data_IF_290955331698
#
_entry.id   IF_290955331698
#
_cell.length_a   1.000
_cell.length_b   1.000
_cell.length_c   1.000
_cell.angle_alpha   90.00
_cell.angle_beta   90.00
_cell.angle_gamma   90.00
#
_symmetry.space_group_name_H-M   'P 1'
#
loop_
_entity.id
_entity.type
_entity.pdbx_description
1 polymer ?
#
# COMPACT_ATOMS: atom_id res chain seq x y z
N UNK A 1 -11.74 0.95 -8.86
CA UNK A 1 -11.10 0.04 -9.33
C UNK A 1 -9.77 0.61 -8.41
N UNK A 2 -8.73 1.56 -9.02
CA UNK A 2 -7.33 1.35 -7.95
C UNK A 2 -7.95 1.65 -6.74
N UNK A 3 -9.44 2.63 -6.10
CA UNK A 3 -9.46 2.44 -4.72
C UNK A 3 -8.85 1.34 -3.77
N UNK A 4 -10.23 0.40 -4.55
CA UNK A 4 -10.85 -1.10 -4.17
C UNK A 4 -9.72 -1.88 -3.93
N UNK A 5 -8.55 -2.17 -5.01
CA UNK A 5 -7.37 -2.93 -5.11
C UNK A 5 -6.33 -2.23 -3.93
N UNK A 6 -5.70 -0.56 -4.33
CA UNK A 6 -5.44 -0.04 -2.53
C UNK A 6 -5.95 -0.79 -1.20
N UNK A 7 -7.00 -0.68 -0.91
CA UNK A 7 -8.24 -1.09 0.41
C UNK A 7 -7.36 -2.91 0.61
N UNK A 8 -7.65 -3.23 -0.63
CA UNK A 8 -7.21 -4.84 -0.20
C UNK A 8 -5.86 -4.62 -0.62
N UNK A 9 -5.14 -4.34 -0.98
CA UNK A 9 -3.52 -4.50 -0.78
C UNK A 9 -2.96 -4.05 0.15
N UNK A 10 -3.42 -2.90 1.30
CA UNK A 10 -3.37 -2.45 2.42
C UNK A 10 -3.77 -3.51 3.63
N UNK A 11 -4.69 -4.45 3.46
CA UNK A 11 -5.05 -5.60 4.35
C UNK A 11 -4.13 -6.53 4.02
N UNK A 12 -3.47 -6.81 2.48
CA UNK A 12 -3.26 -8.09 1.92
C UNK A 12 -1.34 -7.68 3.01
N UNK A 13 -0.79 -6.19 2.85
CA UNK A 13 0.30 -5.91 3.71
C UNK A 13 0.13 -6.03 4.98
N UNK A 14 -0.49 -5.50 5.77
CA UNK A 14 -0.87 -5.97 7.01
C UNK A 14 -0.59 -7.54 7.73
N UNK A 15 -1.60 -8.23 6.88
CA UNK A 15 -1.96 -9.57 7.02
C UNK A 15 -0.75 -10.20 7.20
N UNK A 16 0.44 -10.00 6.81
CA UNK A 16 1.72 -10.69 6.41
C UNK A 16 2.84 -9.58 7.98
N UNK A 17 2.14 -8.57 8.66
CA UNK A 17 3.24 -7.94 9.51
C UNK A 17 3.16 -8.87 10.64
N UNK A 18 4.67 -8.47 11.26
CA UNK A 18 5.03 -9.58 12.52
C UNK A 18 5.33 -10.72 11.61
N UNK A 19 5.16 -11.54 10.77
CA UNK A 19 6.09 -12.50 10.22
C UNK A 19 7.44 -12.03 10.15
N UNK A 20 8.97 -12.32 10.87
CA UNK A 20 9.85 -12.57 10.80
C UNK A 20 10.76 -12.72 9.33
N UNK A 21 11.00 -11.72 8.31
CA UNK A 21 11.40 -11.72 7.10
C UNK A 21 12.72 -13.41 6.71
N UNK A 22 12.37 -14.09 6.06
CA UNK A 22 13.69 -15.33 5.88
C UNK A 22 14.70 -15.20 5.68
N UNK A 23 14.39 -14.11 4.76
CA UNK A 23 15.75 -13.25 4.15
C UNK A 23 15.66 -12.14 3.75
N UNK A 24 16.83 -11.15 3.34
CA UNK A 24 17.10 -9.69 3.04
C UNK A 24 16.25 -9.85 1.88
N UNK A 25 16.01 -10.39 0.86
CA UNK A 25 14.93 -10.72 -0.26
C UNK A 25 13.60 -10.36 0.17
N UNK A 26 13.03 -11.21 1.06
CA UNK A 26 11.35 -11.01 2.10
C UNK A 26 11.35 -9.81 2.35
N UNK A 27 12.35 -9.46 3.30
CA UNK A 27 12.32 -8.00 3.92
C UNK A 27 12.42 -6.66 2.45
N UNK A 28 13.20 -6.79 1.98
CA UNK A 28 13.11 -5.70 1.05
C UNK A 28 11.61 -5.79 -0.04
N UNK A 29 11.33 -6.96 0.25
CA UNK A 29 9.95 -6.96 -0.85
C UNK A 29 8.81 -6.82 -0.10
N UNK A 30 8.40 -6.91 1.52
CA UNK A 30 7.52 -6.08 1.97
C UNK A 30 8.00 -5.00 2.42
N UNK A 31 9.15 -3.62 1.96
CA UNK A 31 8.87 -2.72 2.15
C UNK A 31 8.79 -1.71 1.12
N UNK A 32 9.15 -2.93 -0.44
CA UNK A 32 8.66 -2.12 -1.56
C UNK A 32 7.60 -2.13 -1.74
N UNK A 33 6.75 -3.28 -1.06
CA UNK A 33 5.13 -3.33 -1.79
C UNK A 33 4.65 -2.49 -0.34
N UNK A 34 4.98 -2.26 0.53
CA UNK A 34 4.45 -1.10 1.69
C UNK A 34 4.55 0.22 0.27
N UNK A 35 5.97 0.65 0.45
CA UNK A 35 5.95 1.44 -0.46
C UNK A 35 4.98 2.08 -1.30
N UNK A 36 5.09 1.30 -2.14
CA UNK A 36 4.19 1.04 -3.45
C UNK A 36 2.91 1.37 -3.25
N UNK A 37 1.77 0.59 -1.89
CA UNK A 37 0.77 1.13 -1.82
C UNK A 37 0.60 2.83 -1.26
N UNK A 38 1.74 3.32 -0.40
CA UNK A 38 1.98 4.67 0.54
C UNK A 38 1.85 5.76 -1.23
N UNK A 39 2.41 4.95 -2.51
CA UNK A 39 2.24 6.04 -3.64
C UNK A 39 0.77 6.13 -4.11
N UNK A 40 0.12 4.74 -4.17
CA UNK A 40 -1.05 4.57 -5.03
C UNK A 40 -1.77 5.05 -3.97
N UNK A 41 -2.20 5.35 -2.50
CA UNK A 41 -2.78 6.20 -1.58
C UNK A 41 -2.46 7.57 -2.09
N UNK A 42 -1.17 8.25 -2.29
CA UNK A 42 -1.10 9.57 -2.53
C UNK A 42 -1.43 9.75 -3.95
N UNK A 43 -1.71 8.53 -4.64
CA UNK A 43 -1.91 8.95 -6.25
C UNK A 43 -4.11 9.08 -5.65
N UNK A 44 -4.46 8.13 -5.17
CA UNK A 44 -5.68 8.63 -5.40
C UNK A 44 -6.03 9.65 -4.58
N UNK A 45 -5.28 10.55 -2.99
CA UNK A 45 -5.46 11.90 -2.79
C UNK A 45 -5.80 12.63 -3.85
N UNK A 46 -5.08 12.38 -4.84
CA UNK A 46 -4.67 13.72 -6.12
C UNK A 46 -6.23 13.52 -6.67
N UNK A 47 -6.59 12.22 -6.78
CA UNK A 47 -7.75 11.66 -8.22
C UNK A 47 -8.56 12.82 -7.99
N UNK A 48 -9.31 12.94 -8.81
CA UNK A 48 -10.23 13.76 -8.90
C UNK A 48 -11.67 12.83 -8.17
N UNK A 49 -12.02 13.66 -7.55
CA UNK A 49 -13.37 13.80 -6.99
C UNK A 49 -13.48 11.99 -5.84
N UNK A 50 -12.06 12.12 -5.60
CA UNK A 50 -11.91 11.15 -4.85
C UNK A 50 -11.96 10.89 -3.33
N UNK A 51 -12.67 9.87 -2.69
CA UNK A 51 -13.50 9.95 -1.57
C UNK A 51 -12.48 9.92 -0.28
N UNK A 52 -10.89 10.06 -0.87
CA UNK A 52 -9.45 9.87 0.03
C UNK A 52 -8.95 11.25 0.48
N UNK A 53 -9.84 11.87 -0.29
CA UNK A 53 -9.65 13.35 0.53
C UNK A 53 -10.72 14.80 0.04
N UNK A 54 -10.70 14.76 1.61
CA UNK A 54 -11.96 15.98 1.17
C UNK A 54 -11.38 17.30 0.99
N UNK A 55 -11.84 17.57 -0.23
CA UNK A 55 -11.12 18.92 -1.33
C UNK A 55 -12.50 20.05 -1.61
N UNK A 56 -12.06 21.08 -0.47
CA UNK A 56 -12.78 22.45 -0.90
C UNK A 56 -12.90 22.94 -2.14
N UNK A 57 -11.79 22.41 -3.09
CA UNK A 57 -11.81 23.01 -4.55
C UNK A 57 -11.09 22.04 -5.03
N UNK A 58 -12.15 21.24 -6.36
CA UNK A 58 -11.50 20.07 -7.24
C UNK A 58 -10.73 20.57 -8.15
N UNK A 59 -9.36 20.98 -7.89
CA UNK A 59 -8.36 20.76 -8.85
C UNK A 59 -7.95 19.80 -9.65
N UNK A 60 -7.85 19.84 -10.96
CA UNK A 60 -7.43 18.73 -11.60
C UNK A 60 -6.26 19.04 -12.26
N UNK A 61 -5.40 18.29 -11.50
CA UNK A 61 -3.78 17.73 -11.96
C UNK A 61 -3.06 16.44 -11.90
N UNK A 62 -3.23 16.20 -13.55
CA UNK A 62 -2.97 14.48 -13.97
C UNK A 62 -1.46 14.78 -13.79
N UNK A 63 -0.79 16.10 -14.36
CA UNK A 63 0.58 16.79 -14.24
C UNK A 63 1.41 16.36 -12.60
N UNK A 64 1.00 16.57 -11.70
CA UNK A 64 1.82 15.60 -10.33
C UNK A 64 0.98 13.77 -10.19
N UNK A 65 -0.17 13.67 -10.94
CA UNK A 65 -0.54 12.32 -10.52
C UNK A 65 0.36 11.77 -11.96
N UNK A 66 1.26 12.18 -12.97
CA UNK A 66 2.29 11.40 -13.49
C UNK A 66 3.52 11.12 -12.96
N UNK A 67 3.74 12.16 -11.71
CA UNK A 67 5.10 11.85 -11.14
C UNK A 67 5.38 11.23 -9.80
N UNK A 68 3.81 10.74 -9.06
CA UNK A 68 3.50 9.45 -8.83
C UNK A 68 3.84 8.28 -9.47
N UNK A 69 2.53 8.32 -10.64
CA UNK A 69 2.65 7.03 -10.98
C UNK A 69 4.41 6.48 -12.21
N UNK A 70 5.06 7.59 -12.31
CA UNK A 70 6.07 6.94 -12.49
C UNK A 70 6.89 6.33 -11.15
N UNK A 71 6.77 6.88 -10.40
CA UNK A 71 7.30 6.11 -9.02
C UNK A 71 6.94 5.03 -8.72
N UNK A 72 5.87 5.03 -9.33
CA UNK A 72 4.91 2.95 -8.90
C UNK A 72 5.80 2.53 -10.08
N UNK A 73 5.61 2.81 -11.22
CA UNK A 73 6.45 1.75 -12.25
C UNK A 73 7.86 1.60 -11.63
N UNK A 74 8.92 2.54 -10.99
CA UNK A 74 10.37 2.60 -10.86
C UNK A 74 10.10 1.82 -9.64
N UNK A 75 8.97 1.71 -8.87
CA UNK A 75 9.06 0.74 -7.28
C UNK A 75 8.71 -0.92 -7.79
N UNK A 76 7.86 -0.71 -9.01
CA UNK A 76 7.49 -2.58 -9.21
C UNK A 76 8.75 -2.90 -10.03
N UNK A 77 9.36 -1.95 -10.73
CA UNK A 77 11.12 -2.69 -11.19
C UNK A 77 11.54 -2.99 -9.89
N UNK A 78 11.78 -2.28 -9.36
CA UNK A 78 12.98 -2.92 -8.28
C UNK A 78 12.30 -4.05 -7.69
N UNK A 79 11.43 -3.69 -6.85
CA UNK A 79 10.51 -4.89 -6.60
C UNK A 79 10.68 -6.23 -7.41
N UNK A 80 10.23 -6.43 -8.65
CA UNK A 80 10.61 -7.28 -9.24
C UNK A 80 12.50 -7.94 -9.35
N UNK A 81 13.13 -6.65 -9.55
CA UNK A 81 14.48 -6.85 -9.91
C UNK A 81 15.29 -7.55 -8.33
N UNK A 82 14.73 -7.16 -7.45
CA UNK A 82 15.36 -7.63 -5.89
C UNK A 82 14.54 -8.69 -5.66
N UNK A 83 13.23 -8.96 -5.76
CA UNK A 83 12.76 -9.65 -4.56
C UNK A 83 11.86 -10.34 -5.80
N UNK A 84 11.53 -10.42 -6.76
CA UNK A 84 10.93 -11.64 -8.17
C UNK A 84 11.65 -12.56 -8.53
N UNK A 85 12.60 -11.85 -9.60
CA UNK A 85 13.64 -12.17 -10.54
C UNK A 85 14.04 -13.57 -10.06
N UNK A 86 13.98 -14.67 -10.66
CA UNK A 86 15.06 -15.71 -9.83
C UNK A 86 16.33 -15.54 -10.58
N UNK A 87 17.62 -15.40 -9.91
CA UNK A 87 18.60 -15.04 -10.10
C UNK A 87 19.72 -16.31 -9.39
N UNK A 88 20.98 -16.84 -9.71
CA UNK A 88 22.22 -17.57 -8.55
C UNK A 88 22.07 -16.31 -7.63
N UNK A 89 22.61 -16.86 -6.50
CA UNK A 89 22.97 -15.79 -5.36
C UNK A 89 23.86 -15.05 -5.40
N UNK A 90 24.81 -15.81 -6.04
CA UNK A 90 26.02 -14.62 -6.64
C UNK A 90 25.28 -13.49 -7.45
N UNK A 91 24.72 -13.78 -8.02
CA UNK A 91 24.28 -12.55 -8.55
C UNK A 91 23.44 -11.85 -7.87
N UNK A 92 22.49 -12.04 -7.07
CA UNK A 92 21.13 -11.87 -5.93
C UNK A 92 22.28 -10.84 -5.47
N UNK A 93 23.69 -11.35 -4.54
CA UNK A 93 24.09 -10.49 -3.66
C UNK A 93 24.83 -9.55 -4.61
N UNK A 94 25.63 -9.53 -5.83
CA UNK A 94 26.04 -8.44 -6.90
C UNK A 94 25.02 -6.97 -6.76
N UNK A 95 23.89 -7.89 -7.19
CA UNK A 95 22.54 -7.24 -7.58
C UNK A 95 22.37 -6.20 -5.97
N UNK A 96 22.05 -6.57 -5.25
CA UNK A 96 22.10 -6.10 -3.67
C UNK A 96 23.40 -4.99 -3.31
N UNK A 97 24.54 -5.53 -3.47
CA UNK A 97 25.52 -4.80 -3.14
C UNK A 97 25.74 -3.72 -4.13
N UNK A 98 25.04 -3.46 -5.06
CA UNK A 98 25.47 -2.35 -6.45
C UNK A 98 24.50 -1.34 -5.84
N UNK A 99 23.08 -1.92 -5.09
CA UNK A 99 21.80 -0.54 -4.90
C UNK A 99 22.53 -0.11 -3.47
N UNK A 100 23.09 -1.07 -3.00
CA UNK A 100 23.59 -0.12 -1.52
C UNK A 100 24.64 0.62 -2.15
N UNK A 101 25.79 0.52 -2.80
CA UNK A 101 26.89 1.41 -3.30
C UNK A 101 25.94 2.70 -4.23
N UNK A 102 24.98 2.23 -4.73
CA UNK A 102 24.34 3.61 -5.49
C UNK A 102 23.35 4.56 -4.34
N UNK A 103 23.05 4.26 -3.51
CA UNK A 103 22.52 4.87 -2.45
C UNK A 103 23.36 5.42 -1.98
N UNK A 104 24.43 4.98 -1.24
CA UNK A 104 25.30 5.47 -0.87
C UNK A 104 26.44 6.46 -1.28
N UNK A 105 27.02 6.27 -2.43
CA UNK A 105 27.41 7.51 -3.61
C UNK A 105 26.52 8.73 -3.67
N UNK A 106 24.83 8.21 -3.93
CA UNK A 106 23.85 9.58 -3.93
C UNK A 106 23.73 10.25 -2.77
N UNK A 107 23.83 9.43 -1.46
CA UNK A 107 23.76 10.25 -0.24
C UNK A 107 25.37 10.90 -0.03
N UNK A 108 26.37 10.48 -0.51
CA UNK A 108 27.90 11.01 -0.02
C UNK A 108 27.59 12.41 -1.24
N UNK A 109 26.86 12.16 -1.80
CA UNK A 109 26.67 13.34 -2.99
C UNK A 109 25.54 14.79 -2.48
N UNK A 110 24.46 14.12 -2.03
CA UNK A 110 23.68 14.90 -0.96
C UNK A 110 24.13 15.75 0.35
N UNK A 111 24.98 14.91 1.30
CA UNK A 111 25.75 15.57 2.03
C UNK A 111 27.35 16.30 2.32
N UNK A 112 27.64 16.19 1.33
CA UNK A 112 28.83 17.04 0.27
C UNK A 112 28.19 18.46 0.16
N UNK A 113 27.28 18.38 -0.61
CA UNK A 113 26.04 19.86 -1.06
C UNK A 113 25.53 20.85 0.67
N UNK A 114 25.84 19.56 1.82
CA UNK A 114 25.27 20.34 3.02
C UNK A 114 27.07 20.37 3.86
N UNK A 115 27.78 19.99 3.47
CA UNK A 115 28.80 19.93 4.11
C UNK A 115 29.10 19.12 5.13
N UNK A 116 28.60 18.15 5.15
CA UNK A 116 28.19 16.94 6.44
C UNK A 116 29.73 16.21 6.18
N UNK A 117 30.47 16.52 6.89
CA UNK A 117 32.30 15.96 6.63
C UNK A 117 32.19 14.67 7.45
N UNK A 118 31.47 14.47 8.54
CA UNK A 118 30.98 13.15 9.55
C UNK A 118 30.09 12.14 8.68
N UNK A 119 29.17 12.62 8.22
CA UNK A 119 27.88 11.87 7.52
C UNK A 119 29.04 11.57 6.24
N UNK A 120 29.26 12.09 5.24
CA UNK A 120 30.36 11.90 4.09
C UNK A 120 31.42 10.77 4.32
N UNK A 121 32.70 10.88 5.29
CA UNK A 121 33.27 10.04 5.68
C UNK A 121 32.49 8.81 6.31
N UNK A 122 31.35 8.31 6.75
CA UNK A 122 30.84 7.27 7.44
C UNK A 122 30.21 6.70 5.96
N UNK A 123 29.69 7.37 4.89
CA UNK A 123 29.39 6.50 3.90
C UNK A 123 30.55 6.57 2.89
N UNK A 124 31.33 7.09 3.08
CA UNK A 124 32.94 6.54 2.05
C UNK A 124 33.04 5.20 2.23
N UNK A 125 33.30 4.92 3.57
CA UNK A 125 33.75 3.85 4.27
C UNK A 125 32.71 2.43 4.35
N UNK A 126 31.40 2.86 4.14
CA UNK A 126 30.80 1.66 3.89
C UNK A 126 30.91 1.75 2.16
N UNK A 127 31.05 2.15 1.58
CA UNK A 127 30.78 2.60 0.14
C UNK A 127 32.15 1.94 -0.40
N UNK A 128 33.35 1.68 -0.19
CA UNK A 128 34.44 1.38 0.17
C UNK A 128 34.27 -0.34 0.62
N UNK A 129 33.75 -0.67 1.55
CA UNK A 129 33.10 -1.75 2.30
C UNK A 129 32.37 -2.74 0.80
N UNK A 130 31.11 -2.08 0.44
CA UNK A 130 30.39 -2.38 -0.52
C UNK A 130 31.17 -2.67 -2.24
N UNK A 131 32.16 -1.75 -2.69
CA UNK A 131 33.25 -2.01 -3.61
C UNK A 131 34.00 -3.21 -3.11
N UNK A 132 34.28 -3.96 -2.25
CA UNK A 132 35.36 -4.79 -1.46
C UNK A 132 34.29 -6.04 -2.21
N UNK A 133 33.24 -6.38 -1.60
CA UNK A 133 32.42 -7.00 -1.89
C UNK A 133 31.85 -7.23 -3.46
N UNK A 134 31.90 -6.15 -4.06
CA UNK A 134 31.65 -6.50 -5.23
C UNK A 134 32.71 -7.15 -6.27
N UNK A 135 33.98 -6.46 -6.14
CA UNK A 135 35.20 -7.05 -6.99
C UNK A 135 35.53 -8.52 -6.01
N UNK A 136 35.24 -8.75 -4.90
CA UNK A 136 35.07 -10.18 -4.47
C UNK A 136 34.04 -11.11 -4.99
N UNK A 137 32.87 -10.96 -5.24
CA UNK A 137 32.03 -11.46 -6.09
C UNK A 137 32.06 -12.82 -7.58
N UNK A 138 32.22 -13.65 -7.27
CA UNK A 138 32.43 -14.35 -8.60
C UNK A 138 31.66 -13.91 -9.80
N UNK A 139 30.38 -13.16 -9.75
CA UNK A 139 29.44 -13.12 -10.99
C UNK A 139 30.08 -11.74 -11.79
N UNK A 140 31.05 -11.01 -11.16
CA UNK A 140 31.69 -9.75 -11.48
C UNK A 140 32.60 -10.33 -12.96
N UNK A 141 33.17 -11.43 -12.77
CA UNK A 141 33.62 -11.92 -13.99
C UNK A 141 33.14 -11.93 -15.16
N UNK A 142 31.17 -12.34 -15.14
CA UNK A 142 30.78 -12.60 -16.35
C UNK A 142 29.90 -11.22 -17.30
N UNK A 143 30.56 -10.11 -16.13
CA UNK A 143 30.53 -8.89 -16.64
C UNK A 143 30.88 -8.25 -17.68
N UNK A 144 30.35 -7.54 -18.91
CA UNK A 144 31.69 -6.90 -19.51
C UNK A 144 32.18 -5.93 -18.96
N UNK A 145 33.66 -5.82 -19.18
CA UNK A 145 34.20 -5.05 -18.24
C UNK A 145 34.32 -3.57 -18.88
N UNK A 146 34.01 -3.24 -19.58
CA UNK A 146 33.38 -2.03 -20.17
C UNK A 146 32.38 -0.95 -19.24
N UNK A 147 31.34 -2.21 -18.41
CA UNK A 147 30.68 -1.62 -17.47
C UNK A 147 31.18 -1.72 -15.89
N UNK A 148 32.30 -2.19 -15.78
CA UNK A 148 32.75 -2.25 -14.18
C UNK A 148 33.45 -0.78 -13.85
N UNK A 149 33.64 -0.26 -14.35
CA UNK A 149 33.72 1.23 -13.84
C UNK A 149 32.64 1.85 -13.54
N UNK A 150 31.66 1.88 -14.24
CA UNK A 150 30.15 2.57 -14.22
C UNK A 150 29.87 1.54 -12.81
N UNK A 151 29.64 0.46 -12.52
CA UNK A 151 28.79 -0.39 -11.52
C UNK A 151 30.15 -0.04 -10.36
N UNK A 152 31.14 -0.10 -10.39
CA UNK A 152 32.29 0.14 -8.91
C UNK A 152 32.37 1.40 -8.49
N UNK A 153 31.70 2.65 -9.44
CA UNK A 153 32.06 4.19 -8.97
C UNK A 153 30.20 4.56 -8.40
N UNK A 154 29.54 3.13 -8.46
CA UNK A 154 27.80 3.38 -7.78
C UNK A 154 27.17 4.61 -8.76
N UNK A 155 27.48 4.41 -9.80
CA UNK A 155 26.53 5.32 -11.04
C UNK A 155 25.61 4.48 -11.79
N UNK A 156 25.26 2.98 -10.94
CA UNK A 156 23.82 2.90 -11.66
C UNK A 156 22.94 1.95 -10.71
N UNK A 157 22.14 2.09 -9.70
CA UNK A 157 21.60 1.40 -9.12
C UNK A 157 21.08 -0.30 -9.75
N UNK A 158 21.08 -0.67 -11.13
CA UNK A 158 20.74 -1.93 -11.98
C UNK A 158 21.83 -2.26 -12.70
N UNK A 159 22.01 -3.60 -12.61
CA UNK A 159 22.89 -3.84 -13.88
C UNK A 159 22.49 -4.10 -15.04
N UNK A 160 21.28 -4.08 -15.31
CA UNK A 160 19.98 -4.02 -16.28
C UNK A 160 19.51 -2.57 -16.99
N UNK A 161 19.47 -2.34 -17.63
CA UNK A 161 18.30 -1.31 -18.16
C UNK A 161 17.16 -1.42 -18.05
N UNK A 162 16.45 -0.29 -16.85
CA UNK A 162 14.89 -0.45 -16.86
C UNK A 162 13.92 -0.86 -17.59
N UNK A 163 14.18 -0.60 -18.75
CA UNK A 163 13.23 -1.08 -20.26
C UNK A 163 13.38 -2.44 -19.76
N UNK A 164 13.99 -3.25 -20.17
CA UNK A 164 14.79 -4.96 -19.64
C UNK A 164 14.05 -5.34 -18.34
N UNK A 165 14.27 -4.75 -17.31
CA UNK A 165 13.69 -5.08 -16.31
C UNK A 165 12.15 -5.04 -16.22
N UNK A 166 11.34 -4.27 -16.65
CA UNK A 166 10.01 -3.23 -17.12
C UNK A 166 9.59 -4.91 -18.02
N UNK A 167 9.88 -5.12 -18.97
CA UNK A 167 9.49 -6.20 -19.58
C UNK A 167 9.42 -7.47 -18.83
N UNK A 168 10.83 -7.31 -18.37
CA UNK A 168 10.65 -8.65 -17.35
C UNK A 168 9.73 -8.93 -16.35
N UNK A 169 9.02 -7.86 -15.97
CA UNK A 169 8.48 -7.58 -14.69
C UNK A 169 7.07 -7.29 -15.14
N UNK A 170 6.72 -7.44 -16.99
CA UNK A 170 5.00 -7.83 -17.12
C UNK A 170 4.78 -6.60 -17.83
N UNK A 171 5.42 -5.27 -17.74
CA UNK A 171 5.29 -3.87 -18.51
C UNK A 171 6.06 -4.11 -19.93
N UNK A 172 4.68 -4.14 -20.90
CA UNK A 172 5.31 -3.93 -22.75
C UNK A 172 6.44 -3.20 -22.87
N UNK A 173 7.47 -3.56 -23.20
CA UNK A 173 8.39 -2.19 -23.55
C UNK A 173 7.98 -1.08 -24.50
N UNK A 174 6.99 -1.38 -25.18
CA UNK A 174 6.58 0.27 -26.23
C UNK A 174 5.90 0.57 -25.26
N UNK A 175 4.80 0.19 -24.21
CA UNK A 175 4.12 0.96 -23.54
C UNK A 175 5.59 2.12 -22.14
N UNK A 176 5.95 1.19 -21.77
CA UNK A 176 6.49 1.73 -21.22
C UNK A 176 7.79 2.83 -21.16
N UNK A 177 7.93 2.36 -22.94
CA UNK A 177 9.12 3.86 -23.12
C UNK A 177 8.44 4.92 -23.66
N UNK A 178 6.99 4.81 -23.84
CA UNK A 178 6.52 5.99 -24.29
C UNK A 178 5.90 6.50 -22.92
N UNK A 179 5.40 5.70 -21.43
CA UNK A 179 4.98 6.11 -20.59
C UNK A 179 6.26 7.12 -19.61
N UNK A 180 6.87 6.57 -19.61
CA UNK A 180 8.43 7.05 -19.03
C UNK A 180 8.95 8.35 -19.73
N UNK A 181 8.36 8.22 -21.25
CA UNK A 181 8.81 9.87 -21.99
C UNK A 181 7.84 10.55 -21.27
N UNK A 182 6.51 10.20 -21.30
CA UNK A 182 5.46 10.90 -21.04
C UNK A 182 5.77 11.85 -19.41
N UNK A 183 5.84 10.48 -18.64
CA UNK A 183 6.28 11.41 -16.88
C UNK A 183 7.41 11.85 -16.68
N UNK A 184 8.15 11.13 -17.35
CA UNK A 184 9.48 11.95 -17.17
C UNK A 184 9.31 13.42 -17.60
N UNK A 185 8.53 14.17 -18.60
CA UNK A 185 8.93 15.27 -19.27
C UNK A 185 7.96 16.41 -17.67
N UNK A 186 7.06 15.51 -17.44
CA UNK A 186 6.27 16.30 -16.25
C UNK A 186 7.08 16.36 -15.03
N UNK A 187 7.97 15.07 -14.58
CA UNK A 187 8.75 15.12 -13.27
C UNK A 187 9.90 15.97 -13.08
N UNK A 188 10.29 16.31 -14.70
CA UNK A 188 11.71 17.46 -14.64
C UNK A 188 11.22 18.80 -15.52
N UNK A 189 10.12 19.13 -15.51
CA UNK A 189 9.09 19.91 -15.97
C UNK A 189 9.86 20.37 -17.63
N UNK A 190 10.14 19.28 -18.39
CA UNK A 190 10.67 19.45 -19.94
C UNK A 190 9.24 20.33 -20.86
N UNK A 191 9.71 21.16 -21.73
CA UNK A 191 8.64 21.62 -22.60
C UNK A 191 7.41 21.01 -22.73
N UNK A 192 7.44 19.43 -22.89
CA UNK A 192 6.23 19.00 -23.17
C UNK A 192 4.94 18.91 -22.02
N UNK A 193 5.44 19.07 -20.62
CA UNK A 193 4.51 19.23 -19.76
C UNK A 193 4.06 20.44 -19.76
N UNK A 194 4.48 21.97 -20.18
CA UNK A 194 3.67 23.10 -20.40
C UNK A 194 3.50 23.97 -21.60
N UNK A 195 4.32 23.39 -22.74
CA UNK A 195 4.07 24.38 -24.13
C UNK A 195 2.81 24.53 -24.56
N UNK A 196 1.93 23.48 -24.02
CA UNK A 196 0.95 23.23 -24.50
C UNK A 196 -0.63 23.84 -23.42
N UNK A 197 -0.35 24.29 -22.34
CA UNK A 197 -1.00 25.28 -21.32
C UNK A 197 -1.37 26.58 -21.75
N UNK A 198 -3.05 26.68 -22.15
CA UNK A 198 -3.46 27.68 -22.87
C UNK A 198 -3.20 27.71 -24.15
N UNK A 199 -2.98 26.89 -24.91
CA UNK A 199 -3.06 26.69 -26.35
C UNK A 199 -4.55 26.63 -26.57
N UNK A 200 -4.95 26.92 -27.79
CA UNK A 200 -6.26 27.37 -28.32
C UNK A 200 -7.02 25.95 -28.44
N UNK A 201 -7.75 25.17 -27.96
CA UNK A 201 -8.84 24.10 -28.57
C UNK A 201 -7.97 22.98 -27.51
N UNK A 202 -6.92 23.41 -26.20
CA UNK A 202 -6.25 22.08 -25.46
C UNK A 202 -6.66 22.82 -23.89
N UNK A 203 -7.37 22.41 -23.45
CA UNK A 203 -7.85 22.69 -21.76
C UNK A 203 -6.59 21.94 -21.04
N UNK A 204 -5.90 21.80 -21.59
CA UNK A 204 -4.72 21.35 -19.85
C UNK A 204 -4.18 22.00 -19.31
N UNK A 205 -3.49 21.71 -17.58
CA UNK A 205 -2.67 21.98 -17.23
C UNK A 205 -3.86 23.55 -16.68
N UNK A 206 -5.00 23.71 -16.48
CA UNK A 206 -5.57 24.78 -15.56
C UNK A 206 -6.08 24.36 -14.68
N UNK A 207 -6.35 23.18 -14.07
CA UNK A 207 -6.78 22.72 -13.08
C UNK A 207 -8.45 22.25 -13.04
N UNK A 208 -8.82 22.19 -14.20
CA UNK A 208 -10.53 22.33 -14.46
C UNK A 208 -10.64 21.16 -15.17
N UNK A 209 -11.48 20.07 -15.49
CA UNK A 209 -12.12 19.22 -16.33
C UNK A 209 -11.61 19.33 -17.79
N UNK A 210 -10.80 18.48 -18.50
CA UNK A 210 -10.78 18.69 -19.92
C UNK A 210 -10.66 17.31 -20.28
N UNK A 211 -10.63 17.07 -21.20
CA UNK A 211 -11.04 15.52 -22.04
C UNK A 211 -9.06 15.21 -22.07
N UNK A 212 -7.96 15.90 -21.83
CA UNK A 212 -6.46 16.11 -21.76
C UNK A 212 -6.15 15.51 -19.99
N UNK A 213 -6.97 16.28 -19.16
CA UNK A 213 -6.74 15.56 -17.66
C UNK A 213 -7.53 14.72 -17.36
N UNK A 214 -9.10 13.60 -17.71
CA UNK A 214 -9.42 13.14 -17.59
C UNK A 214 -8.57 11.98 -18.20
N UNK A 215 -8.63 12.03 -19.84
CA UNK A 215 -7.70 10.78 -19.95
C UNK A 215 -6.14 10.77 -19.53
N UNK A 216 -5.09 11.42 -19.20
CA UNK A 216 -3.66 10.94 -18.75
C UNK A 216 -3.86 10.53 -17.30
N UNK A 217 -4.93 11.02 -16.29
CA UNK A 217 -5.77 10.87 -15.35
C UNK A 217 -5.83 9.50 -14.70
N UNK A 218 -6.63 9.04 -15.58
CA UNK A 218 -7.77 7.95 -15.93
C UNK A 218 -6.11 7.12 -16.01
N UNK A 219 -5.19 7.25 -17.29
CA UNK A 219 -3.88 6.16 -17.44
C UNK A 219 -3.21 5.99 -15.60
N UNK A 220 -3.09 7.38 -15.40
CA UNK A 220 -2.44 6.74 -14.09
C UNK A 220 -2.61 6.37 -13.22
N UNK A 221 -4.47 6.09 -12.94
CA UNK A 221 -4.75 5.26 -12.23
C UNK A 221 -5.01 3.93 -12.59
N UNK A 222 -5.68 3.93 -14.13
CA UNK A 222 -5.72 2.47 -13.99
C UNK A 222 -4.34 1.43 -14.59
N UNK A 223 -2.41 2.26 -15.05
CA UNK A 223 -1.44 1.71 -14.92
C UNK A 223 -1.27 1.23 -13.37
N UNK A 224 -1.46 2.10 -12.53
CA UNK A 224 -1.12 1.41 -10.99
C UNK A 224 -1.56 0.87 -10.31
N UNK A 225 -3.02 0.82 -10.93
CA UNK A 225 -3.68 -0.44 -10.37
C UNK A 225 -3.19 -1.72 -11.06
N UNK A 226 -2.64 -1.71 -12.33
CA UNK A 226 -2.53 -3.23 -12.65
C UNK A 226 -1.12 -3.44 -12.36
N UNK A 227 0.07 -2.26 -11.97
CA UNK A 227 0.94 -2.93 -11.47
C UNK A 227 1.40 -2.94 -9.94
N UNK A 228 0.16 -2.51 -9.18
CA UNK A 228 -0.07 -3.08 -7.70
C UNK A 228 -0.64 -4.75 -7.74
N UNK A 229 -1.74 -4.66 -8.60
CA UNK A 229 -2.25 -5.71 -8.61
C UNK A 229 -1.26 -7.45 -9.04
N UNK A 230 -0.37 -6.77 -9.94
CA UNK A 230 0.72 -7.74 -10.18
C UNK A 230 1.90 -8.01 -8.86
N UNK A 231 2.36 -6.84 -8.22
CA UNK A 231 3.33 -6.64 -7.19
C UNK A 231 2.80 -7.47 -6.32
N UNK A 232 1.36 -7.24 -5.65
CA UNK A 232 0.55 -7.89 -4.48
C UNK A 232 0.32 -9.52 -4.96
N UNK A 233 -0.16 -9.85 -6.03
CA UNK A 233 0.28 -11.15 -6.44
C UNK A 233 2.07 -12.15 -6.34
N UNK A 234 2.35 -11.24 -6.58
CA UNK A 234 4.15 -11.94 -6.08
C UNK A 234 4.58 -11.69 -5.18
N UNK A 235 4.03 -11.03 -4.66
CA UNK A 235 4.15 -10.71 -2.99
C UNK A 235 3.57 -11.95 -1.87
N UNK A 236 2.41 -12.22 -2.41
CA UNK A 236 1.43 -13.55 -2.19
C UNK A 236 2.14 -14.92 -2.20
N UNK A 237 2.83 -14.68 -3.28
CA UNK A 237 4.01 -16.16 -4.25
C UNK A 237 4.99 -16.33 -3.33
N UNK A 238 5.49 -15.23 -3.25
CA UNK A 238 6.83 -15.12 -2.04
C UNK A 238 6.92 -14.87 -0.44
N UNK A 239 5.57 -14.76 0.10
CA UNK A 239 5.20 -15.21 1.22
C UNK A 239 4.48 -17.00 1.44
N UNK A 240 3.91 -17.33 0.55
CA UNK A 240 2.88 -18.53 0.54
C UNK A 240 3.57 -19.77 1.46
N UNK A 241 5.00 -19.66 1.21
CA UNK A 241 5.26 -20.76 2.29
C UNK A 241 6.01 -20.04 3.62
N UNK A 242 5.57 -18.68 3.77
CA UNK A 242 5.63 -18.27 5.65
C UNK A 242 3.98 -17.95 5.92
N UNK A 243 2.98 -17.64 5.31
CA UNK A 243 1.71 -17.11 5.58
C UNK A 243 1.41 -18.31 6.79
N UNK A 244 1.12 -17.83 7.85
CA UNK A 244 0.67 -18.74 8.78
C UNK A 244 -0.48 -19.06 8.77
N UNK A 245 -1.23 -20.17 8.90
CA UNK A 245 -2.47 -20.87 8.62
C UNK A 245 -3.21 -19.97 8.70
N UNK A 246 -4.74 -19.46 8.06
CA UNK A 246 -5.46 -17.73 8.53
C UNK A 246 -5.99 -18.44 10.42
N UNK A 247 -5.82 -17.37 10.47
CA UNK A 247 -6.08 -17.58 12.41
C UNK A 247 -7.19 -18.13 12.69
N UNK A 248 -7.30 -18.79 13.37
CA UNK A 248 -8.66 -19.74 13.87
C UNK A 248 -9.97 -18.90 13.40
N UNK A 249 -11.00 -19.64 13.13
CA UNK A 249 -11.93 -18.95 13.14
C UNK A 249 -12.32 -18.34 14.71
N UNK A 250 -12.50 -17.08 14.46
CA UNK A 250 -12.76 -16.07 15.45
C UNK A 250 -14.01 -17.33 15.93
N UNK A 251 -13.99 -17.47 17.46
CA UNK A 251 -15.16 -17.92 18.27
C UNK A 251 -16.51 -16.75 17.83
N UNK A 252 -17.78 -17.55 17.51
CA UNK A 252 -19.31 -17.30 17.39
C UNK A 252 -19.27 -16.80 18.56
N UNK A 253 -19.14 -15.18 18.89
CA UNK A 253 -19.67 -14.40 20.34
C UNK A 253 -20.82 -14.51 19.82
N UNK A 254 -21.89 -14.36 19.29
CA UNK A 254 -23.20 -14.27 18.91
C UNK A 254 -23.80 -14.22 19.95
N UNK A 255 -23.82 -15.60 20.90
CA UNK A 255 -24.46 -15.71 22.18
C UNK A 255 -24.28 -14.87 23.46
N UNK A 256 -22.64 -14.67 23.45
CA UNK A 256 -22.43 -13.57 24.18
C UNK A 256 -22.53 -12.58 24.17
N UNK A 257 -22.38 -11.84 23.07
CA UNK A 257 -23.17 -10.64 22.63
C UNK A 257 -24.88 -10.97 23.10
N UNK A 258 -25.35 -11.73 22.73
CA UNK A 258 -26.79 -11.46 22.98
C UNK A 258 -27.08 -12.01 24.50
N UNK A 259 -26.51 -11.92 25.42
CA UNK A 259 -26.48 -12.13 26.63
C UNK A 259 -25.31 -11.85 27.46
N UNK A 260 -25.20 -10.57 27.70
CA UNK A 260 -23.95 -10.18 28.55
C UNK A 260 -23.64 -10.45 29.71
N UNK A 261 -22.63 -10.51 30.54
CA UNK A 261 -22.44 -10.76 31.62
C UNK A 261 -23.60 -9.85 33.19
N UNK A 262 -24.50 -10.15 33.83
CA UNK A 262 -24.40 -9.29 34.55
C UNK A 262 -23.56 -8.25 35.50
N UNK A 263 -23.93 -6.99 35.21
CA UNK A 263 -22.57 -5.92 35.69
C UNK A 263 -23.50 -4.96 36.27
N UNK A 264 -23.06 -4.26 37.43
CA UNK A 264 -23.89 -2.76 37.95
C UNK A 264 -24.08 -2.13 36.67
N UNK A 265 -24.58 -0.89 37.13
CA UNK A 265 -24.35 0.06 35.82
C UNK A 265 -23.09 0.87 36.56
N UNK A 266 -22.65 0.87 34.99
CA UNK A 266 -20.82 1.60 35.30
C UNK A 266 -20.02 1.31 35.37
N UNK A 267 -20.56 -0.46 35.78
CA UNK A 267 -19.52 -1.49 35.42
C UNK A 267 -19.14 -1.94 34.18
N UNK A 268 -17.41 -2.69 34.17
CA UNK A 268 -17.10 -2.95 32.90
C UNK A 268 -16.58 -4.51 32.89
N UNK A 269 -16.71 -5.20 32.31
CA UNK A 269 -16.23 -6.86 32.28
C UNK A 269 -15.39 -7.07 30.48
N UNK A 270 -14.16 -7.23 30.83
CA UNK A 270 -13.49 -8.04 29.73
C UNK A 270 -13.31 -9.61 30.00
N UNK A 271 -14.28 -10.04 28.44
CA UNK A 271 -14.25 -11.75 28.18
C UNK A 271 -13.03 -11.92 27.43
N UNK A 272 -12.68 -12.79 27.52
CA UNK A 272 -11.30 -13.10 26.63
C UNK A 272 -11.75 -14.50 26.15
N UNK A 273 -12.55 -13.84 24.61
CA UNK A 273 -13.37 -15.07 23.93
C UNK A 273 -12.27 -15.85 23.72
N UNK A 274 -11.25 -15.56 23.21
CA UNK A 274 -9.99 -16.42 22.11
C UNK A 274 -8.84 -16.26 22.36
N UNK A 275 -7.76 -16.76 22.06
CA UNK A 275 -6.01 -16.06 22.19
C UNK A 275 -5.98 -14.76 20.73
N UNK A 276 -7.45 -14.67 20.19
CA UNK A 276 -7.91 -13.32 18.88
C UNK A 276 -8.52 -12.56 19.40
N UNK A 277 -9.52 -12.76 19.98
CA UNK A 277 -10.76 -11.84 20.43
C UNK A 277 -10.80 -11.71 21.86
N UNK A 278 -11.29 -10.61 22.32
CA UNK A 278 -11.40 -10.36 23.51
C UNK A 278 -12.92 -9.09 23.32
N UNK A 279 -13.87 -9.54 23.90
CA UNK A 279 -15.19 -8.81 24.06
C UNK A 279 -15.18 -7.91 25.58
N UNK A 280 -15.38 -6.54 25.64
CA UNK A 280 -15.41 -5.84 26.54
C UNK A 280 -17.04 -5.45 26.89
N UNK A 281 -17.71 -6.05 27.80
CA UNK A 281 -19.04 -5.02 28.78
C UNK A 281 -18.79 -4.03 28.97
N UNK A 282 -19.83 -3.20 29.11
CA UNK A 282 -19.94 -1.89 29.93
C UNK A 282 -21.53 -1.53 29.84
N UNK A 283 -21.65 -2.25 30.98
CA UNK A 283 -23.43 -1.92 30.98
C UNK A 283 -23.78 -0.29 31.83
N UNK A 284 -24.66 0.22 30.69
CA UNK A 284 -24.71 2.15 30.76
C UNK A 284 -26.27 2.38 31.09
N UNK A 285 -27.03 1.36 31.15
CA UNK A 285 -28.51 1.68 31.95
C UNK A 285 -29.23 0.26 32.54
N UNK A 286 -30.19 0.11 32.59
CA UNK A 286 -31.30 -1.11 33.27
C UNK A 286 -31.16 -1.99 32.33
N UNK A 287 -31.10 -2.05 31.00
CA UNK A 287 -31.00 -2.93 29.98
C UNK A 287 -30.16 -2.92 28.88
N UNK A 288 -29.57 -1.61 28.80
CA UNK A 288 -28.43 -1.36 27.84
C UNK A 288 -27.32 -1.29 28.31
N UNK A 289 -26.55 -2.21 27.11
CA UNK A 289 -25.09 -2.21 27.16
C UNK A 289 -24.44 -1.71 25.85
N UNK A 290 -23.32 -1.15 26.20
CA UNK A 290 -21.81 -1.15 25.40
C UNK A 290 -20.79 -2.09 25.48
N UNK A 291 -20.78 -2.60 24.02
CA UNK A 291 -20.00 -4.02 23.52
C UNK A 291 -18.91 -2.99 22.83
N UNK A 292 -17.53 -3.48 23.09
CA UNK A 292 -16.24 -3.15 22.53
C UNK A 292 -15.71 -4.88 21.82
N UNK A 293 -15.65 -5.11 20.80
CA UNK A 293 -14.63 -6.10 20.63
C UNK A 293 -12.93 -5.53 20.08
N UNK A 294 -12.09 -6.30 20.51
CA UNK A 294 -10.75 -6.09 20.80
C UNK A 294 -10.09 -7.18 20.31
N UNK A 295 -9.45 -6.89 18.78
CA UNK A 295 -7.83 -7.35 18.56
C UNK A 295 -7.38 -7.81 19.75
N UNK A 296 -7.01 -9.18 20.19
CA UNK A 296 -5.90 -8.98 21.23
C UNK A 296 -4.49 -9.11 21.12
N UNK A 297 -4.05 -9.35 19.79
CA UNK A 297 -3.24 -9.49 19.50
C UNK A 297 -2.20 -7.71 19.36
N UNK A 298 -3.40 -6.92 18.60
CA UNK A 298 -2.46 -5.59 18.93
C UNK A 298 -3.40 -4.92 19.87
N UNK A 299 -4.25 -5.23 20.47
CA UNK A 299 -4.78 -4.28 22.02
C UNK A 299 -5.96 -3.35 20.64
N UNK A 300 -5.99 -2.85 20.10
CA UNK A 300 -7.00 -2.22 18.80
C UNK A 300 -8.46 -2.77 19.19
N UNK A 301 -9.14 -1.77 19.32
CA UNK A 301 -10.80 -1.80 19.13
C UNK A 301 -11.33 -2.22 17.49
N UNK A 302 -11.85 -2.90 17.16
CA UNK A 302 -12.13 -3.27 15.93
C UNK A 302 -13.86 -3.29 15.67
N UNK A 303 -14.88 -3.36 16.78
CA UNK A 303 -16.23 -2.81 16.48
C UNK A 303 -16.99 -2.68 17.87
N UNK A 304 -17.49 -1.62 17.93
CA UNK A 304 -18.34 -1.22 19.07
C UNK A 304 -19.74 -0.96 18.61
N UNK A 305 -20.51 -1.66 19.49
CA UNK A 305 -22.07 -1.31 19.29
C UNK A 305 -22.55 -0.90 20.57
N UNK A 306 -23.54 -0.34 20.81
CA UNK A 306 -24.65 0.15 21.68
C UNK A 306 -25.84 -0.86 21.65
N UNK A 307 -26.05 -1.76 22.28
CA UNK A 307 -27.63 -2.10 22.97
C UNK A 307 -28.22 -1.06 23.78
N UNK A 308 -29.47 -0.21 23.21
CA UNK A 308 -30.13 0.45 24.01
C UNK A 308 -31.44 -0.12 24.43
N UNK A 309 -31.63 0.56 25.33
CA UNK A 309 -33.22 -0.34 25.83
C UNK A 309 -34.66 0.31 25.09
N UNK A 310 -34.46 0.90 24.23
CA UNK A 310 -35.74 1.46 23.61
C UNK A 310 -35.65 1.09 21.71
N UNK A 311 -33.99 0.77 21.58
CA UNK A 311 -33.88 0.92 20.17
C UNK A 311 -33.63 -0.87 19.96
N UNK A 312 -33.37 -1.02 18.56
CA UNK A 312 -32.68 -2.18 18.20
C UNK A 312 -30.65 -1.88 18.48
N UNK A 313 -30.08 -3.02 18.81
CA UNK A 313 -28.32 -2.50 18.47
C UNK A 313 -28.29 -1.64 17.52
N UNK A 314 -27.17 -0.14 18.02
CA UNK A 314 -26.50 0.67 17.04
C UNK A 314 -25.20 0.32 16.74
N UNK A 315 -24.66 0.19 15.72
CA UNK A 315 -23.07 -0.11 15.77
C UNK A 315 -22.69 1.56 15.56
N UNK A 316 -21.49 1.89 16.62
CA UNK A 316 -21.07 3.14 16.90
C UNK A 316 -19.79 3.19 16.22
N UNK A 317 -18.91 2.24 15.97
CA UNK A 317 -18.10 1.74 15.04
C UNK A 317 -17.47 0.74 14.40
N UNK A 318 -16.75 0.43 13.61
CA UNK A 318 -16.34 -1.09 13.37
C UNK A 318 -15.31 -0.28 12.86
N UNK A 319 -13.64 -1.15 12.57
CA UNK A 319 -12.57 -1.28 12.02
C UNK A 319 -13.00 -1.56 10.40
N UNK A 320 -13.06 -0.40 9.32
CA UNK A 320 -13.21 -1.52 8.01
C UNK A 320 -12.27 -1.98 7.69
N UNK A 321 -10.70 -1.97 8.05
CA UNK A 321 -9.93 -2.89 7.70
C UNK A 321 -10.20 -4.43 8.59
N UNK A 322 -10.54 -4.47 9.65
CA UNK A 322 -10.62 -5.70 10.14
C UNK A 322 -11.69 -6.17 9.71
N UNK A 323 -12.84 -5.76 9.06
CA UNK A 323 -14.18 -6.38 8.66
C UNK A 323 -14.13 -6.48 7.38
N UNK A 324 -14.55 -7.21 6.62
CA UNK A 324 -15.17 -7.35 5.16
C UNK A 324 -16.88 -6.84 5.32
N UNK A 325 -16.77 -5.97 4.64
CA UNK A 325 -18.03 -5.23 4.51
C UNK A 325 -18.99 -5.61 3.54
N UNK A 326 -20.36 -6.11 3.71
CA UNK A 326 -20.95 -6.23 2.99
C UNK A 326 -22.58 -5.63 2.97
N UNK A 327 -23.15 -4.57 1.89
CA UNK A 327 -24.16 -4.22 2.10
C UNK A 327 -25.17 -5.03 0.87
N UNK A 328 -26.42 -5.07 1.10
CA UNK A 328 -27.42 -5.77 0.48
C UNK A 328 -26.59 -7.06 -0.42
N UNK A 329 -26.38 -8.05 0.18
CA UNK A 329 -25.34 -9.31 -0.04
C UNK A 329 -24.49 -9.17 -1.26
N UNK A 330 -24.41 -7.70 -1.46
CA UNK A 330 -22.71 -7.19 -2.50
C UNK A 330 -21.65 -7.13 -1.31
N UNK A 331 -20.04 -6.77 -1.81
CA UNK A 331 -19.10 -6.03 -1.31
C UNK A 331 -19.72 -4.46 -1.01
N UNK A 332 -19.43 -3.68 0.08
CA UNK A 332 -19.98 -2.07 -0.05
C UNK A 332 -18.85 -1.25 0.19
N UNK A 333 -18.97 -0.12 -0.98
CA UNK A 333 -17.75 0.82 -1.54
C UNK A 333 -18.57 1.80 0.12
N UNK A 334 -17.23 2.75 0.33
CA UNK A 334 -17.31 3.44 1.59
C UNK A 334 -18.61 4.25 1.18
N UNK A 335 -18.69 5.24 -0.06
CA UNK A 335 -19.43 6.22 -0.17
C UNK A 335 -21.53 5.26 -0.14
N UNK A 336 -21.31 4.07 -0.08
CA UNK A 336 -22.44 3.66 -0.38
C UNK A 336 -23.30 2.88 1.24
N UNK A 337 -21.69 2.77 1.60
CA UNK A 337 -22.07 2.66 3.32
C UNK A 337 -22.13 3.79 3.88
N UNK A 338 -21.50 4.49 3.88
CA UNK A 338 -21.88 5.99 4.56
C UNK A 338 -23.05 6.32 4.58
N UNK A 339 -23.60 6.38 3.25
CA UNK A 339 -25.08 6.26 2.81
C UNK A 339 -26.26 5.77 3.36
N UNK A 340 -25.74 4.40 3.44
CA UNK A 340 -26.49 3.26 4.19
C UNK A 340 -26.57 3.61 5.53
N UNK A 341 -25.63 3.79 6.18
CA UNK A 341 -25.36 4.73 7.86
C UNK A 341 -26.42 5.83 8.15
N UNK A 342 -26.79 6.83 7.12
CA UNK A 342 -27.22 7.80 7.25
C UNK A 342 -29.07 7.34 7.44
N UNK A 343 -29.25 6.27 6.98
CA UNK A 343 -31.00 5.97 7.16
C UNK A 343 -30.74 4.48 8.20
N UNK A 344 -32.71 4.29 7.97
CA UNK A 344 -32.57 2.63 8.78
C UNK A 344 -32.11 2.15 8.36
N UNK A 345 -30.86 0.65 8.84
CA UNK A 345 -30.53 -0.22 8.39
C UNK A 345 -30.33 -1.32 9.76
N UNK A 346 -30.44 -2.34 8.92
CA UNK A 346 -29.88 -3.42 10.09
C UNK A 346 -28.62 -4.37 9.79
N UNK A 347 -27.94 -4.72 10.82
CA UNK A 347 -26.47 -4.69 10.67
C UNK A 347 -26.51 -6.28 11.19
N UNK A 348 -25.66 -7.28 10.48
CA UNK A 348 -25.29 -8.54 11.79
C UNK A 348 -23.69 -8.66 11.45
N UNK A 349 -22.48 -9.08 12.38
CA UNK A 349 -21.60 -9.57 12.25
C UNK A 349 -21.38 -11.56 12.70
N UNK A 350 -20.81 -11.55 11.24
CA UNK A 350 -20.13 -12.68 11.38
C UNK A 350 -18.46 -13.59 11.51
N UNK A 351 -19.34 -13.32 12.66
CA UNK A 351 -17.50 -13.40 13.97
C UNK A 351 -16.75 -14.22 12.78
N UNK A 352 -16.66 -15.81 12.57
CA UNK A 352 -16.38 -16.62 12.31
C UNK A 352 -15.38 -16.21 10.73
N UNK A 353 -16.29 -15.78 10.19
CA UNK A 353 -16.12 -14.66 8.39
C UNK A 353 -15.36 -13.61 8.42
N UNK A 354 -15.28 -12.84 9.90
CA UNK A 354 -14.78 -11.29 9.50
C UNK A 354 -15.80 -10.62 8.86
N UNK A 355 -17.08 -11.18 8.69
CA UNK A 355 -18.10 -9.65 7.64
C UNK A 355 -18.82 -9.25 8.71
N UNK A 356 -18.84 -7.85 7.74
CA UNK A 356 -19.88 -7.28 8.77
C UNK A 356 -21.04 -7.02 7.83
N UNK A 357 -22.40 -7.53 7.70
CA UNK A 357 -23.24 -8.00 6.86
C UNK A 357 -24.02 -6.57 7.13
N UNK A 358 -24.24 -5.81 6.39
CA UNK A 358 -25.51 -4.25 5.92
C UNK A 358 -26.36 -4.52 5.13
N UNK A 359 -28.04 -4.79 5.67
CA UNK A 359 -29.03 -4.47 4.92
C UNK A 359 -29.42 -3.07 5.03
N UNK A 360 -30.35 -2.30 4.02
CA UNK A 360 -30.82 -1.30 3.97
C UNK A 360 -32.43 -1.61 3.68
N UNK A 361 -33.63 -0.90 3.88
CA UNK A 361 -34.71 -1.07 2.78
C UNK A 361 -34.41 -0.73 2.07
N UNK A 362 -34.71 -1.46 0.95
CA UNK A 362 -34.33 -1.10 -0.83
C UNK A 362 -35.77 0.09 -0.67
N UNK A 363 -35.01 1.42 -1.58
CA UNK A 363 -35.81 1.94 -2.30
C UNK A 363 -36.32 1.76 -3.33
#
# INVERSE_FOLDING_TARGET
MLDEIVRECIFVSRSYAGIPSPSSQHFYASVLFTLTITKCVSLLILAPHTPWAEKKIEHWDYSSMTGIARTIIELRVAFYYLCVDQCPEDEWQFRWNLFNLHDCTSRIRMFEALEDAKQVEALREAAEELRSRLLANPFLATIDKKHHKRLLHGQAAYLFPMEVIAERAGIDLATFRWLYVLFSSHVHALPMSFYRIGHAGDDRGRGLPSPSEEGYSALCLSMSATLLVATRDDLHNLFAAYKSPPPPFEPDVSELTANPPALAIGEEHLHEASDTLAVRFKRTGETAYKTTLIYRPTGEEILERDDSEQDDAELKYFDPYFWSVKLNGGPATSEALEQALTGPHAFRVDYPARELLFKTAER
#
